data_IF_338015472147
#
_entry.id   IF_338015472147
#
_cell.length_a   1.000
_cell.length_b   1.000
_cell.length_c   1.000
_cell.angle_alpha   90.00
_cell.angle_beta   90.00
_cell.angle_gamma   90.00
#
_symmetry.space_group_name_H-M   'P 1'
#
loop_
_entity.id
_entity.type
_entity.pdbx_description
1 polymer ?
#
# COMPACT_ATOMS: atom_id res chain seq x y z
N UNK A 1 -46.97 -7.70 54.04
CA UNK A 1 -46.54 -7.58 52.51
C UNK A 1 -46.40 -6.80 51.80
N UNK A 2 -45.53 -6.88 50.87
CA UNK A 2 -45.29 -5.73 49.86
C UNK A 2 -44.41 -4.72 50.64
N UNK A 3 -43.54 -4.53 50.71
CA UNK A 3 -42.19 -3.40 50.15
C UNK A 3 -42.42 -2.96 49.21
N UNK A 4 -41.54 -1.99 48.70
CA UNK A 4 -41.45 -1.36 46.86
C UNK A 4 -42.44 -0.71 46.87
N UNK A 5 -42.28 0.80 46.94
CA UNK A 5 -42.78 2.12 46.51
C UNK A 5 -42.45 3.05 47.10
N UNK A 6 -41.11 3.07 47.56
CA UNK A 6 -40.12 4.37 47.65
C UNK A 6 -39.29 4.30 46.74
N UNK A 7 -38.87 4.94 45.46
CA UNK A 7 -38.05 4.32 44.30
C UNK A 7 -38.26 5.33 42.87
N UNK A 8 -39.51 6.21 43.05
CA UNK A 8 -39.72 7.47 42.08
C UNK A 8 -38.96 8.27 42.11
N UNK A 9 -37.78 8.49 42.27
CA UNK A 9 -36.81 10.01 42.74
C UNK A 9 -35.54 9.09 42.24
N UNK A 10 -35.43 9.00 40.73
CA UNK A 10 -33.92 8.51 40.47
C UNK A 10 -33.85 9.86 39.00
N UNK A 11 -33.82 11.42 39.78
CA UNK A 11 -32.73 12.32 39.27
C UNK A 11 -32.53 11.82 37.51
N UNK A 12 -33.44 12.59 36.43
CA UNK A 12 -32.84 13.03 35.07
C UNK A 12 -32.20 13.79 35.27
N UNK A 13 -30.52 13.35 35.37
CA UNK A 13 -29.48 14.35 35.55
C UNK A 13 -28.44 13.52 35.06
N UNK A 14 -27.90 12.87 33.90
CA UNK A 14 -26.56 12.64 33.17
C UNK A 14 -27.36 12.60 32.16
N UNK A 15 -27.17 13.54 31.38
CA UNK A 15 -26.74 14.10 30.22
C UNK A 15 -25.58 13.31 29.74
N UNK A 16 -25.84 12.77 28.66
CA UNK A 16 -24.44 11.83 28.37
C UNK A 16 -23.67 12.75 27.87
N UNK A 17 -22.50 13.23 28.40
CA UNK A 17 -21.16 13.78 28.33
C UNK A 17 -20.84 12.67 27.02
N UNK A 18 -21.41 12.54 26.32
CA UNK A 18 -20.28 12.19 24.73
C UNK A 18 -19.30 12.45 24.30
N UNK A 19 -17.74 12.32 24.61
CA UNK A 19 -16.51 12.63 24.63
C UNK A 19 -16.79 13.49 23.15
N UNK A 20 -16.55 14.88 23.01
CA UNK A 20 -16.74 15.32 21.80
C UNK A 20 -15.11 15.12 21.13
N UNK A 21 -14.93 13.94 20.23
CA UNK A 21 -13.34 13.52 19.39
C UNK A 21 -13.87 14.28 18.59
N UNK A 22 -14.84 15.27 18.25
CA UNK A 22 -15.02 16.40 16.73
C UNK A 22 -14.07 17.43 16.58
N UNK A 23 -12.98 17.88 17.37
CA UNK A 23 -12.01 18.83 16.94
C UNK A 23 -10.77 18.43 16.28
N UNK A 24 -9.69 17.56 17.15
CA UNK A 24 -8.64 16.48 16.87
C UNK A 24 -8.35 15.58 15.59
N UNK A 25 -9.41 15.24 15.04
CA UNK A 25 -10.02 14.12 14.00
C UNK A 25 -9.46 14.77 12.78
N UNK A 26 -10.12 16.18 12.95
CA UNK A 26 -10.05 17.50 11.64
C UNK A 26 -8.90 17.36 10.66
N UNK A 27 -7.61 17.48 11.99
CA UNK A 27 -6.07 17.94 11.00
C UNK A 27 -5.84 16.92 10.59
N UNK A 28 -5.71 15.63 10.52
CA UNK A 28 -5.18 14.53 10.27
C UNK A 28 -5.68 14.45 9.02
N UNK A 29 -7.39 14.47 8.96
CA UNK A 29 -8.03 14.44 7.47
C UNK A 29 -8.21 15.61 6.54
N UNK A 30 -7.55 16.41 6.88
CA UNK A 30 -7.36 17.35 5.97
C UNK A 30 -6.61 17.57 5.17
N UNK A 31 -5.29 17.11 5.14
CA UNK A 31 -4.25 16.60 4.02
C UNK A 31 -4.90 14.91 3.27
N UNK A 32 -4.65 15.35 1.78
CA UNK A 32 -5.25 14.07 0.99
C UNK A 32 -4.45 12.82 1.56
N UNK A 33 -5.28 12.27 2.55
CA UNK A 33 -4.34 10.80 2.95
C UNK A 33 -4.05 9.77 1.74
N UNK A 34 -3.02 9.83 1.16
CA UNK A 34 -2.16 8.85 0.38
C UNK A 34 -3.16 7.68 0.89
N UNK A 35 -4.07 6.63 0.04
CA UNK A 35 -4.17 5.36 0.78
C UNK A 35 -3.28 4.42 1.49
N UNK A 36 -2.33 4.90 0.75
CA UNK A 36 -0.92 3.51 1.76
C UNK A 36 -0.33 4.32 3.35
N UNK A 37 -0.38 5.91 3.35
CA UNK A 37 -0.16 6.14 4.34
C UNK A 37 -1.32 5.77 5.45
N UNK A 38 -2.67 5.93 5.42
CA UNK A 38 -3.89 6.03 6.21
C UNK A 38 -3.34 4.08 6.46
N UNK A 39 -3.22 3.22 5.42
CA UNK A 39 -2.99 1.59 5.56
C UNK A 39 -1.72 1.34 6.51
N UNK A 40 -0.75 2.21 6.62
CA UNK A 40 0.14 1.97 7.43
C UNK A 40 0.02 2.84 8.62
N UNK A 41 -0.71 3.50 9.19
CA UNK A 41 -1.30 4.04 10.45
C UNK A 41 -1.83 3.24 10.86
N UNK A 42 -3.04 2.54 10.01
CA UNK A 42 -4.12 1.62 10.62
C UNK A 42 -3.47 0.20 11.05
N UNK A 43 -2.80 -0.17 10.43
CA UNK A 43 -2.09 -1.45 10.75
C UNK A 43 -1.18 -1.31 11.89
N UNK A 44 -0.62 0.05 12.16
CA UNK A 44 0.32 -0.19 13.52
C UNK A 44 -0.02 0.77 14.29
N UNK A 45 -1.38 1.01 14.27
CA UNK A 45 -2.41 0.51 15.63
C UNK A 45 -3.52 -0.49 15.67
N UNK A 46 -3.29 -1.03 14.99
CA UNK A 46 -4.06 -2.71 15.06
C UNK A 46 -2.95 -3.56 15.69
N UNK A 47 -1.55 -3.11 15.49
CA UNK A 47 -1.08 -3.88 16.03
C UNK A 47 -0.51 -3.49 18.04
N UNK A 48 -0.32 -2.52 17.60
CA UNK A 48 -0.11 -1.90 19.49
C UNK A 48 -1.55 -2.48 20.12
N UNK A 49 -2.76 -2.38 19.63
CA UNK A 49 -3.66 -2.62 20.16
C UNK A 49 -3.89 -4.14 20.45
N UNK A 50 -3.28 -5.14 19.65
CA UNK A 50 -3.20 -6.79 19.61
C UNK A 50 -2.11 -6.87 20.90
N UNK A 51 -0.87 -6.33 20.72
CA UNK A 51 0.08 -6.61 21.16
C UNK A 51 -0.04 -6.11 23.01
N UNK A 52 -1.35 -4.89 23.41
CA UNK A 52 -1.35 -4.93 24.61
C UNK A 52 -2.26 -5.91 25.25
N UNK A 53 -1.71 -5.44 26.53
CA UNK A 53 -2.03 -6.77 27.93
C UNK A 53 -3.65 -6.99 28.03
N UNK A 54 -4.56 -5.79 27.32
CA UNK A 54 -6.10 -5.81 27.34
C UNK A 54 -6.66 -5.65 25.77
N UNK A 55 -6.29 -6.42 25.12
CA UNK A 55 -6.92 -6.10 23.65
C UNK A 55 -7.83 -5.92 23.18
N UNK A 56 -8.44 -4.50 23.25
CA UNK A 56 -9.98 -4.29 22.70
C UNK A 56 -10.08 -5.25 21.09
N UNK A 57 -10.67 -6.08 21.11
CA UNK A 57 -11.04 -6.62 19.77
C UNK A 57 -12.26 -6.08 18.74
N UNK A 58 -13.09 -5.45 18.94
CA UNK A 58 -13.59 -4.62 18.23
C UNK A 58 -13.07 -3.29 18.07
N UNK A 59 -11.88 -2.37 18.59
CA UNK A 59 -11.07 -1.94 18.20
C UNK A 59 -9.95 -2.22 16.93
N UNK A 60 -9.50 -3.64 16.94
CA UNK A 60 -8.98 -4.55 16.20
C UNK A 60 -9.33 -4.33 14.90
N UNK A 61 -10.70 -5.39 15.16
CA UNK A 61 -11.75 -5.09 14.01
C UNK A 61 -11.83 -3.85 13.35
N UNK A 62 -12.03 -3.17 13.76
CA UNK A 62 -11.87 -1.51 13.13
C UNK A 62 -10.76 -0.98 12.68
N UNK A 63 -9.69 -1.23 12.67
CA UNK A 63 -8.06 -0.83 12.38
C UNK A 63 -8.00 -1.62 11.31
N UNK A 64 -8.85 -2.86 11.19
CA UNK A 64 -8.65 -4.26 10.11
C UNK A 64 -9.41 -3.18 9.06
N UNK A 65 -10.41 -3.44 9.52
CA UNK A 65 -11.47 -3.10 8.27
C UNK A 65 -11.11 -1.74 7.25
N UNK A 66 -10.10 -0.76 8.60
CA UNK A 66 -9.98 0.46 7.48
C UNK A 66 -8.51 0.15 6.69
N UNK A 67 -7.62 -0.63 7.04
CA UNK A 67 -6.40 -0.99 6.71
C UNK A 67 -7.34 -1.91 5.54
N UNK A 68 -7.93 -3.23 5.46
CA UNK A 68 -8.46 -2.96 3.84
C UNK A 68 -8.29 -2.37 3.07
N UNK A 69 -9.94 -1.64 3.58
CA UNK A 69 -10.19 -0.32 2.23
C UNK A 69 -9.11 0.72 1.80
N UNK A 70 -7.72 0.97 2.75
CA UNK A 70 -7.47 1.71 2.34
C UNK A 70 -6.12 1.38 0.94
N UNK A 71 -6.00 -0.29 1.98
CA UNK A 71 -5.15 -0.97 0.63
C UNK A 71 -5.74 -1.40 -0.32
N UNK A 72 -7.12 -1.94 -0.59
CA UNK A 72 -7.67 -1.91 -1.82
C UNK A 72 -7.80 -0.19 -2.55
N UNK A 73 -7.99 0.67 -1.80
CA UNK A 73 -8.39 2.11 -2.77
C UNK A 73 -6.83 2.49 -3.15
N UNK A 74 -5.51 2.28 -2.49
CA UNK A 74 -4.18 2.10 -3.52
C UNK A 74 -3.52 1.62 -4.65
N UNK A 75 -4.56 -0.14 -4.28
CA UNK A 75 -3.99 -0.94 -5.36
C UNK A 75 -5.30 -0.45 -7.13
N UNK A 76 -6.53 0.19 -6.37
CA UNK A 76 -7.13 0.96 -7.57
C UNK A 76 -6.65 2.07 -8.20
N UNK A 77 -5.83 3.01 -7.10
CA UNK A 77 -5.25 4.12 -7.40
C UNK A 77 -4.19 3.62 -8.48
N UNK A 78 -3.20 2.68 -8.28
CA UNK A 78 -2.06 2.26 -9.08
C UNK A 78 -2.79 2.09 -10.26
N UNK A 79 -3.15 1.10 -10.14
CA UNK A 79 -4.00 0.49 -11.29
C UNK A 79 -4.70 1.44 -11.97
N UNK A 80 -5.82 2.57 -11.63
CA UNK A 80 -6.05 3.40 -12.85
C UNK A 80 -4.22 4.40 -13.14
N UNK A 81 -3.43 4.66 -12.80
CA UNK A 81 -2.15 5.53 -12.61
C UNK A 81 -1.40 4.44 -14.07
N UNK A 82 -1.56 3.13 -14.17
CA UNK A 82 -0.99 2.28 -15.00
C UNK A 82 -1.90 2.19 -15.98
N UNK A 83 -3.07 2.27 -16.04
CA UNK A 83 -3.96 2.24 -17.28
C UNK A 83 -3.81 3.35 -17.96
N UNK A 84 -4.05 4.98 -17.14
CA UNK A 84 -3.73 6.17 -17.42
C UNK A 84 -2.38 6.44 -18.32
N UNK A 85 -1.47 5.89 -18.17
CA UNK A 85 0.46 5.94 -18.87
C UNK A 85 0.20 5.05 -19.21
N UNK A 86 -0.24 4.05 -19.71
CA UNK A 86 0.58 3.04 -20.25
C UNK A 86 -0.92 2.25 -21.79
N UNK A 87 -1.97 2.41 -21.89
CA UNK A 87 -3.11 2.18 -22.50
C UNK A 87 -3.50 3.49 -23.08
N UNK A 88 -3.74 4.68 -23.15
CA UNK A 88 -4.21 5.98 -23.54
C UNK A 88 -3.25 5.99 -24.81
N UNK A 89 -1.66 5.48 -25.28
CA UNK A 89 -1.27 5.38 -26.45
C UNK A 89 -1.19 4.47 -27.69
N UNK A 90 -2.51 3.41 -27.24
CA UNK A 90 -2.96 2.20 -28.61
C UNK A 90 -3.94 2.94 -29.49
N UNK A 91 -3.93 4.32 -29.96
CA UNK A 91 -4.66 4.92 -30.89
C UNK A 91 -4.00 6.43 -31.75
N UNK A 92 -2.87 5.39 -32.22
CA UNK A 92 -2.04 5.64 -33.24
C UNK A 92 -1.08 5.06 -33.78
N UNK A 93 -0.66 3.74 -34.35
CA UNK A 93 0.51 3.38 -35.12
C UNK A 93 0.46 3.85 -36.29
N UNK A 94 1.50 4.37 -36.62
CA UNK A 94 2.65 3.68 -37.82
C UNK A 94 3.92 3.23 -36.95
N UNK A 95 4.56 1.80 -36.75
CA UNK A 95 5.85 1.81 -37.49
C UNK A 95 6.69 2.85 -37.05
N UNK A 96 7.79 2.70 -36.02
CA UNK A 96 9.40 2.50 -35.77
C UNK A 96 9.97 2.47 -34.47
N UNK A 97 9.75 1.71 -34.04
CA UNK A 97 10.49 0.94 -32.41
C UNK A 97 11.70 -0.02 -32.67
N UNK A 98 12.18 0.05 -34.05
CA UNK A 98 13.47 -0.75 -34.49
C UNK A 98 14.38 -0.38 -34.47
N UNK A 99 14.72 1.31 -34.57
CA UNK A 99 15.59 2.43 -34.67
C UNK A 99 16.52 2.26 -33.54
N UNK A 100 15.86 2.86 -31.95
CA UNK A 100 16.71 2.79 -30.91
C UNK A 100 17.13 2.22 -30.02
N UNK A 101 16.97 0.44 -30.03
CA UNK A 101 17.46 -0.27 -29.63
C UNK A 101 18.48 -1.03 -30.21
N UNK A 102 18.45 -0.79 -31.61
CA UNK A 102 19.58 -1.11 -32.23
C UNK A 102 21.02 -0.83 -31.77
N UNK A 103 21.49 0.32 -31.54
CA UNK A 103 22.84 1.11 -30.83
C UNK A 103 23.10 0.38 -29.43
N UNK A 104 21.88 0.26 -28.61
CA UNK A 104 22.29 -0.79 -27.58
C UNK A 104 22.61 -2.08 -27.77
N UNK A 105 21.81 -3.02 -28.22
CA UNK A 105 21.84 -4.31 -28.35
C UNK A 105 23.25 -4.46 -29.08
N UNK A 106 23.88 -3.74 -29.77
CA UNK A 106 25.03 -3.80 -30.66
C UNK A 106 26.49 -3.41 -29.61
N UNK A 107 26.13 -2.55 -28.72
CA UNK A 107 26.98 -2.19 -27.90
C UNK A 107 27.05 -3.40 -26.55
N UNK A 108 25.93 -3.85 -26.14
CA UNK A 108 25.65 -5.04 -25.30
C UNK A 108 26.51 -6.14 -25.80
N UNK A 109 26.43 -6.87 -27.08
CA UNK A 109 27.21 -7.63 -28.07
C UNK A 109 28.27 -7.48 -27.82
N UNK A 110 28.87 -6.09 -28.72
CA UNK A 110 29.96 -6.46 -28.25
C UNK A 110 31.01 -6.18 -27.19
N UNK A 111 30.12 -5.79 -26.26
CA UNK A 111 30.85 -5.95 -24.66
C UNK A 111 31.06 -6.91 -24.36
N UNK A 112 29.87 -7.76 -24.59
CA UNK A 112 29.90 -9.47 -24.02
C UNK A 112 30.92 -10.23 -24.83
N UNK A 113 31.16 -10.27 -26.68
CA UNK A 113 31.66 -10.43 -27.16
C UNK A 113 33.54 -10.45 -26.81
N UNK A 114 33.77 -9.12 -26.34
CA UNK A 114 35.14 -9.10 -26.03
C UNK A 114 35.30 -9.28 -24.60
N UNK A 115 34.24 -9.80 -24.12
CA UNK A 115 34.32 -10.65 -22.46
C UNK A 115 34.96 -11.87 -22.65
N UNK A 116 34.13 -12.38 -23.58
CA UNK A 116 33.96 -14.21 -23.89
C UNK A 116 35.13 -14.49 -24.23
N UNK A 117 36.32 -13.88 -24.98
CA UNK A 117 37.79 -14.51 -25.21
C UNK A 117 38.65 -13.92 -23.83
N UNK A 118 38.28 -13.01 -23.09
CA UNK A 118 38.77 -12.88 -21.12
C UNK A 118 38.42 -13.56 -20.68
N UNK A 119 37.29 -14.28 -20.58
CA UNK A 119 36.74 -15.13 -19.57
C UNK A 119 36.74 -17.03 -19.59
N UNK A 120 37.42 -16.91 -20.88
CA UNK A 120 37.98 -18.00 -21.56
C UNK A 120 39.45 -18.11 -21.43
N UNK A 121 40.23 -17.11 -21.21
CA UNK A 121 41.75 -17.32 -20.67
C UNK A 121 41.62 -17.58 -19.53
N UNK A 122 40.65 -17.24 -18.54
CA UNK A 122 41.01 -17.32 -17.01
C UNK A 122 40.33 -19.25 -16.85
N UNK A 123 39.61 -19.03 -17.54
CA UNK A 123 38.98 -20.61 -17.56
C UNK A 123 39.47 -21.58 -18.92
N UNK A 124 40.64 -22.52 -18.77
CA UNK A 124 41.11 -23.18 -19.59
C UNK A 124 39.88 -24.35 -19.69
N UNK A 125 39.40 -24.12 -21.03
CA UNK A 125 38.30 -24.75 -21.64
C UNK A 125 37.94 -23.99 -23.08
N UNK A 126 38.80 -24.03 -23.75
CA UNK A 126 38.37 -23.92 -25.42
C UNK A 126 37.89 -25.14 -26.12
N UNK A 127 36.90 -25.70 -26.56
CA UNK A 127 36.53 -26.68 -27.13
C UNK A 127 37.20 -26.23 -28.67
N UNK A 128 38.06 -27.19 -29.32
CA UNK A 128 37.89 -26.91 -30.74
C UNK A 128 37.06 -26.67 -31.59
N UNK A 129 36.82 -25.82 -32.30
CA UNK A 129 36.15 -25.78 -33.78
C UNK A 129 36.68 -26.18 -35.16
N UNK A 130 36.63 -27.49 -35.26
CA UNK A 130 37.06 -27.64 -36.73
C UNK A 130 36.13 -26.65 -37.97
#
# INVERSE_FOLDING_TARGET
>A
MSAAAEFLHLTTATLRRAPRLGASISKITNRPAIPGKLAAISHGKLQREASSQTPDLRRCLGHHDIFRRCVKAAEEDDARFIKETYYDDELDAPTSMEFEYAPIRTQITKAVKTMYPLMCMLDYSCPDQL
#
